data_IF_757026161879
#
_entry.id   IF_757026161879
#
_cell.length_a   1.000
_cell.length_b   1.000
_cell.length_c   1.000
_cell.angle_alpha   90.00
_cell.angle_beta   90.00
_cell.angle_gamma   90.00
#
_symmetry.space_group_name_H-M   'P 1'
#
loop_
_entity.id
_entity.type
_entity.pdbx_description
1 polymer ?
#
# COMPACT_ATOMS: atom_id res chain seq x y z
N UNK A 1 30.53 -47.66 -23.35
CA UNK A 1 29.78 -48.92 -23.19
C UNK A 1 28.32 -48.21 -22.39
N UNK A 2 27.44 -49.18 -22.96
CA UNK A 2 25.72 -49.13 -22.69
C UNK A 2 25.45 -49.93 -21.05
N UNK A 3 24.81 -49.24 -20.22
CA UNK A 3 23.96 -50.23 -19.82
C UNK A 3 22.61 -49.78 -19.74
N UNK A 4 21.55 -50.11 -20.23
CA UNK A 4 19.97 -50.19 -20.25
C UNK A 4 20.05 -50.52 -18.58
N UNK A 5 18.58 -50.04 -17.72
CA UNK A 5 17.80 -50.81 -17.03
C UNK A 5 16.33 -50.11 -16.96
N UNK A 6 15.38 -50.52 -17.31
CA UNK A 6 14.32 -51.09 -17.57
C UNK A 6 13.54 -51.10 -16.37
N UNK A 7 12.22 -50.53 -16.57
CA UNK A 7 10.54 -50.05 -15.85
C UNK A 7 10.28 -50.95 -14.99
N UNK A 8 9.92 -51.20 -14.21
CA UNK A 8 8.86 -51.99 -13.61
C UNK A 8 7.53 -51.55 -12.87
N UNK A 9 6.40 -51.64 -13.79
CA UNK A 9 5.46 -51.03 -13.64
C UNK A 9 4.38 -51.91 -12.67
N UNK A 10 3.64 -51.69 -11.53
CA UNK A 10 3.07 -52.79 -10.43
C UNK A 10 1.43 -51.76 -9.85
N UNK A 11 0.77 -51.71 -10.97
CA UNK A 11 -0.76 -51.42 -10.51
C UNK A 11 -1.24 -52.75 -9.30
N UNK A 12 -1.89 -52.18 -8.50
CA UNK A 12 -2.92 -53.02 -7.49
C UNK A 12 -4.31 -52.15 -7.04
N UNK A 13 -5.28 -53.00 -8.20
CA UNK A 13 -6.59 -52.71 -7.61
C UNK A 13 -6.83 -53.80 -6.36
N UNK A 14 -7.44 -53.13 -5.29
CA UNK A 14 -8.59 -54.08 -4.40
C UNK A 14 -9.60 -53.14 -3.75
N UNK A 15 -10.54 -53.93 -4.46
CA UNK A 15 -12.04 -53.40 -4.42
C UNK A 15 -12.44 -53.93 -2.96
N UNK A 16 -13.66 -53.88 -2.22
CA UNK A 16 -14.93 -54.12 -1.43
C UNK A 16 -14.72 -54.49 -0.17
N UNK A 17 -14.98 -54.03 0.74
CA UNK A 17 -16.80 -54.43 1.34
C UNK A 17 -17.20 -53.93 2.54
N UNK A 18 -17.94 -53.38 2.78
CA UNK A 18 -18.90 -53.20 3.66
C UNK A 18 -18.99 -54.55 4.97
N UNK A 19 -19.11 -53.67 5.92
CA UNK A 19 -19.91 -54.70 7.73
C UNK A 19 -20.39 -53.60 8.33
N UNK A 20 -21.07 -53.24 8.67
CA UNK A 20 -22.07 -52.55 9.72
C UNK A 20 -21.56 -53.22 11.12
N UNK A 21 -21.34 -52.62 12.37
CA UNK A 21 -21.02 -52.85 13.72
C UNK A 21 -20.61 -51.87 14.86
N UNK A 22 -21.96 -51.50 15.24
CA UNK A 22 -22.26 -49.91 16.43
C UNK A 22 -21.46 -50.55 17.52
N UNK A 23 -21.00 -49.71 17.99
CA UNK A 23 -20.99 -49.42 19.72
C UNK A 23 -20.09 -47.68 20.31
N UNK A 24 -20.88 -47.04 20.96
CA UNK A 24 -20.58 -46.27 21.74
C UNK A 24 -19.03 -45.99 22.29
N UNK A 25 -18.48 -44.49 22.48
CA UNK A 25 -17.34 -44.14 22.55
C UNK A 25 -17.75 -42.59 22.80
N UNK A 26 -18.60 -41.53 23.82
CA UNK A 26 -18.15 -40.10 23.35
C UNK A 26 -17.04 -39.73 23.65
N UNK A 27 -16.63 -38.70 22.72
CA UNK A 27 -15.95 -37.29 22.46
C UNK A 27 -16.64 -36.44 22.31
N UNK A 28 -16.75 -35.90 23.57
CA UNK A 28 -17.67 -34.09 23.06
C UNK A 28 -16.43 -33.50 22.21
N UNK A 29 -17.16 -32.76 20.76
CA UNK A 29 -16.86 -31.38 20.47
C UNK A 29 -16.32 -30.42 21.29
N UNK A 30 -15.13 -29.70 20.73
CA UNK A 30 -14.80 -29.04 21.37
C UNK A 30 -15.79 -27.76 21.08
N UNK A 31 -15.97 -26.73 21.86
CA UNK A 31 -17.46 -26.10 22.02
C UNK A 31 -16.72 -25.00 21.53
N UNK A 32 -16.78 -24.63 19.97
CA UNK A 32 -16.61 -23.22 19.56
C UNK A 32 -17.26 -22.10 20.08
N UNK A 33 -16.42 -21.09 20.79
CA UNK A 33 -16.84 -20.14 21.16
C UNK A 33 -18.41 -19.35 20.95
N UNK A 34 -19.45 -19.38 21.35
CA UNK A 34 -20.41 -18.67 20.90
C UNK A 34 -20.21 -17.02 20.23
N UNK A 35 -20.51 -16.65 19.29
CA UNK A 35 -20.47 -15.30 18.81
C UNK A 35 -21.63 -14.94 19.36
N UNK A 36 -21.26 -13.65 20.05
CA UNK A 36 -22.72 -12.88 20.47
C UNK A 36 -23.67 -12.82 19.90
N UNK A 37 -25.07 -13.44 20.34
CA UNK A 37 -25.80 -13.36 19.99
C UNK A 37 -26.44 -12.08 20.36
N UNK A 38 -26.57 -10.83 19.32
CA UNK A 38 -27.01 -9.55 20.35
C UNK A 38 -27.90 -8.90 18.62
N UNK A 39 -27.77 -9.82 17.71
CA UNK A 39 -28.34 -8.99 16.64
C UNK A 39 -29.58 -9.19 16.04
N UNK A 40 -30.99 -8.27 15.80
CA UNK A 40 -32.44 -8.07 15.33
C UNK A 40 -32.26 -9.25 14.25
N UNK A 41 -33.10 -10.38 14.06
CA UNK A 41 -33.01 -11.42 12.77
C UNK A 41 -33.23 -10.24 11.58
N UNK A 42 -33.81 -9.40 11.58
CA UNK A 42 -33.99 -8.48 10.12
C UNK A 42 -33.12 -7.36 9.79
N UNK A 43 -31.87 -7.54 10.63
CA UNK A 43 -31.05 -6.89 10.47
C UNK A 43 -30.13 -6.83 8.96
N UNK A 44 -29.73 -5.50 7.84
CA UNK A 44 -29.15 -5.78 7.11
C UNK A 44 -27.81 -6.25 6.75
N UNK A 45 -27.18 -7.21 6.82
CA UNK A 45 -25.77 -7.70 6.39
C UNK A 45 -24.66 -7.09 5.33
N UNK A 46 -23.71 -6.26 5.41
CA UNK A 46 -22.96 -5.68 4.35
C UNK A 46 -21.63 -6.65 4.43
N UNK A 47 -21.82 -7.39 3.47
CA UNK A 47 -19.98 -7.53 3.09
C UNK A 47 -19.19 -6.51 3.06
N UNK A 48 -18.10 -6.54 3.95
CA UNK A 48 -16.65 -5.14 3.53
C UNK A 48 -15.28 -6.36 3.65
N UNK A 49 -15.12 -6.28 2.01
CA UNK A 49 -13.59 -6.46 1.75
C UNK A 49 -12.57 -6.06 2.18
N UNK A 50 -11.55 -6.47 2.95
CA UNK A 50 -10.45 -5.56 3.04
C UNK A 50 -9.07 -6.66 2.73
N UNK A 51 -8.23 -5.98 2.38
CA UNK A 51 -6.97 -6.04 2.54
C UNK A 51 -5.73 -6.34 3.87
N UNK A 52 -5.07 -7.19 3.81
CA UNK A 52 -4.21 -7.16 5.33
C UNK A 52 -3.07 -7.14 5.02
N UNK A 53 -2.44 -6.29 4.73
CA UNK A 53 -1.15 -5.60 3.77
C UNK A 53 -0.14 -5.03 4.95
N UNK A 54 -0.63 -4.80 5.89
CA UNK A 54 0.25 -3.79 7.27
C UNK A 54 0.06 -4.70 8.08
N UNK A 55 1.39 -5.46 8.91
CA UNK A 55 1.70 -6.54 9.79
C UNK A 55 0.90 -6.27 11.29
N UNK A 56 0.42 -7.88 11.70
CA UNK A 56 -0.25 -7.84 13.16
C UNK A 56 -1.52 -7.33 13.23
N UNK A 57 -1.63 -5.70 13.48
CA UNK A 57 -2.65 -5.66 14.11
C UNK A 57 -3.88 -4.95 13.23
N UNK A 58 -3.49 -4.97 12.16
CA UNK A 58 -4.48 -4.09 11.53
C UNK A 58 -6.12 -4.81 10.78
N UNK A 59 -5.99 -6.34 11.17
CA UNK A 59 -7.05 -7.06 11.18
C UNK A 59 -8.24 -6.88 11.96
N UNK A 60 -7.77 -6.72 13.37
CA UNK A 60 -8.24 -6.38 14.44
C UNK A 60 -9.09 -4.97 14.87
N UNK A 61 -8.18 -3.89 14.20
CA UNK A 61 -8.77 -2.49 14.16
C UNK A 61 -9.93 -2.76 13.37
N UNK A 62 -9.29 -3.50 12.07
CA UNK A 62 -10.97 -3.27 11.13
C UNK A 62 -11.98 -4.16 11.96
N UNK A 63 -11.91 -5.28 12.43
CA UNK A 63 -12.93 -5.89 13.30
C UNK A 63 -13.63 -5.12 13.86
N UNK A 64 -12.54 -4.11 15.05
CA UNK A 64 -13.04 -3.46 15.71
C UNK A 64 -13.89 -1.99 14.84
N UNK A 65 -13.84 -1.14 14.41
CA UNK A 65 -14.35 -0.30 13.36
C UNK A 65 -15.82 -1.04 12.88
N UNK A 66 -15.64 -1.75 12.45
CA UNK A 66 -17.35 -2.29 12.25
C UNK A 66 -17.72 -3.04 13.38
N UNK A 67 -17.23 -3.83 14.71
CA UNK A 67 -18.15 -3.98 15.84
C UNK A 67 -18.73 -2.59 16.56
N UNK A 68 -18.05 -1.38 16.00
CA UNK A 68 -18.14 -0.03 16.98
C UNK A 68 -19.64 0.73 16.10
N UNK A 69 -19.16 0.55 14.85
CA UNK A 69 -20.65 0.62 13.72
C UNK A 69 -21.57 -0.31 14.01
N UNK A 70 -21.75 -1.41 13.98
CA UNK A 70 -22.68 -2.43 14.06
C UNK A 70 -23.43 -2.34 15.91
N UNK A 71 -22.85 -1.84 17.01
CA UNK A 71 -23.31 -1.54 18.14
C UNK A 71 -23.90 -0.02 18.47
N UNK A 72 -23.82 0.81 17.38
CA UNK A 72 -24.17 2.22 17.29
C UNK A 72 -25.44 1.99 16.24
N UNK A 73 -25.66 1.19 15.30
CA UNK A 73 -26.46 0.56 14.14
C UNK A 73 -27.62 -0.71 14.08
N UNK A 74 -28.34 -1.06 14.68
CA UNK A 74 -28.35 -2.46 15.30
C UNK A 74 -29.56 -2.73 14.31
N UNK A 75 -29.43 -1.87 13.18
CA UNK A 75 -30.43 -2.40 12.29
C UNK A 75 -29.58 -2.67 10.66
N UNK A 76 -27.90 -2.53 11.18
CA UNK A 76 -27.11 -2.66 9.89
C UNK A 76 -25.84 -3.50 10.37
N UNK A 77 -25.95 -4.64 9.95
CA UNK A 77 -24.33 -5.29 10.27
C UNK A 77 -23.37 -5.36 9.46
N UNK A 78 -22.26 -4.85 9.64
CA UNK A 78 -20.94 -5.05 8.57
C UNK A 78 -20.16 -5.99 8.83
N UNK A 79 -20.27 -7.39 8.44
CA UNK A 79 -19.28 -8.49 8.07
C UNK A 79 -18.15 -7.95 7.36
N UNK A 80 -16.47 -8.08 8.31
CA UNK A 80 -15.58 -7.82 7.68
C UNK A 80 -14.70 -9.31 7.36
N UNK A 81 -14.61 -9.45 5.86
CA UNK A 81 -13.69 -10.41 5.25
C UNK A 81 -12.40 -9.87 5.10
N UNK A 82 -10.99 -10.67 5.27
CA UNK A 82 -9.98 -10.51 4.89
C UNK A 82 -9.70 -11.20 3.59
N UNK A 83 -9.21 -10.56 2.66
CA UNK A 83 -9.03 -10.78 1.09
C UNK A 83 -7.66 -11.16 0.85
N UNK A 84 -6.76 -11.23 2.10
CA UNK A 84 -4.98 -10.95 1.60
C UNK A 84 -4.41 -9.59 1.52
N UNK A 85 -3.84 -9.55 0.92
CA UNK A 85 -2.79 -8.73 -0.06
C UNK A 85 -3.87 -7.56 -1.06
N UNK A 86 -3.73 -6.73 -1.63
CA UNK A 86 -4.25 -5.57 -2.80
C UNK A 86 -4.53 -6.84 -3.46
N UNK A 87 -3.68 -7.00 -4.47
CA UNK A 87 -4.13 -8.16 -5.31
C UNK A 87 -4.87 -9.19 -5.24
N UNK A 88 -5.01 -10.25 -4.08
CA UNK A 88 -5.95 -11.11 -4.02
C UNK A 88 -7.08 -10.11 -4.07
N UNK A 89 -7.32 -9.27 -3.44
CA UNK A 89 -8.80 -8.28 -2.92
C UNK A 89 -9.40 -7.91 -3.85
N UNK A 90 -8.63 -7.47 -5.35
CA UNK A 90 -9.06 -7.41 -6.69
C UNK A 90 -9.47 -8.52 -7.57
N UNK A 91 -8.75 -9.65 -7.15
CA UNK A 91 -9.11 -10.90 -7.56
C UNK A 91 -10.90 -11.41 -7.07
N UNK A 92 -10.56 -11.20 -5.61
CA UNK A 92 -11.65 -11.59 -5.14
C UNK A 92 -12.80 -10.79 -5.33
N UNK A 93 -12.89 -10.05 -5.47
CA UNK A 93 -14.19 -8.48 -5.65
C UNK A 93 -14.50 -8.90 -7.43
N UNK A 94 -13.48 -9.32 -8.13
CA UNK A 94 -13.70 -9.67 -9.45
C UNK A 94 -14.44 -11.00 -9.69
N UNK A 95 -14.05 -11.93 -8.45
CA UNK A 95 -14.71 -12.99 -8.52
C UNK A 95 -16.05 -13.31 -7.96
N UNK A 96 -16.26 -12.38 -7.23
CA UNK A 96 -17.62 -11.69 -6.45
C UNK A 96 -18.72 -11.17 -7.15
N UNK A 97 -18.34 -10.30 -8.19
CA UNK A 97 -19.32 -9.71 -9.38
C UNK A 97 -19.32 -10.87 -10.36
N UNK A 98 -18.56 -11.46 -10.78
CA UNK A 98 -19.05 -12.41 -11.30
C UNK A 98 -19.54 -13.64 -11.48
N UNK A 99 -20.07 -13.51 -10.35
CA UNK A 99 -20.94 -15.13 -9.32
C UNK A 99 -22.06 -13.89 -8.87
N UNK A 100 -22.71 -12.73 -8.89
CA UNK A 100 -23.35 -12.19 -8.90
C UNK A 100 -24.06 -11.38 -6.80
N UNK A 101 -22.53 -11.51 -6.51
CA UNK A 101 -22.50 -11.18 -5.09
C UNK A 101 -21.51 -10.13 -4.93
N UNK A 102 -21.38 -9.07 -5.39
CA UNK A 102 -20.30 -8.19 -4.96
C UNK A 102 -20.75 -7.90 -3.76
N UNK A 103 -19.05 -7.41 -3.36
CA UNK A 103 -19.12 -6.76 -1.79
C UNK A 103 -20.12 -5.70 -1.77
N UNK A 104 -20.19 -4.94 -0.45
CA UNK A 104 -20.08 -3.79 -0.67
C UNK A 104 -19.68 -2.84 -0.43
N UNK A 105 -19.40 -3.02 0.10
CA UNK A 105 -18.07 -1.99 0.57
C UNK A 105 -16.71 -2.89 0.59
N UNK A 106 -15.50 -2.49 0.06
CA UNK A 106 -14.02 -2.35 0.20
C UNK A 106 -13.02 -1.57 -0.03
N UNK A 107 -11.52 -2.08 0.27
CA UNK A 107 -10.23 -1.17 0.41
C UNK A 107 -9.96 -1.95 -0.74
N UNK A 108 -9.22 -1.19 -1.38
CA UNK A 108 -8.20 -1.10 -2.78
C UNK A 108 -7.16 -0.20 -3.12
N UNK A 109 -6.02 -0.57 -3.46
CA UNK A 109 -5.18 1.13 -3.49
C UNK A 109 -5.56 1.93 -4.37
N UNK A 110 -5.50 2.89 -3.65
CA UNK A 110 -5.64 3.91 -4.44
C UNK A 110 -5.56 4.07 -6.12
N UNK A 111 -4.15 3.73 -6.46
CA UNK A 111 -3.85 3.88 -7.74
C UNK A 111 -4.44 2.87 -8.52
N UNK A 112 -5.97 1.60 -8.38
CA UNK A 112 -6.42 1.25 -8.68
C UNK A 112 -8.11 1.56 -9.36
N UNK A 113 -7.79 3.51 -9.45
CA UNK A 113 -9.28 4.33 -9.23
C UNK A 113 -9.95 3.97 -11.00
N UNK A 114 -8.94 3.99 -11.90
CA UNK A 114 -9.42 3.89 -13.08
C UNK A 114 -9.82 2.47 -13.46
N UNK A 115 -9.11 1.46 -12.99
CA UNK A 115 -9.71 0.25 -13.02
C UNK A 115 -10.72 0.14 -12.67
N UNK A 116 -10.98 0.35 -11.40
CA UNK A 116 -12.15 0.27 -10.94
C UNK A 116 -13.61 0.70 -11.27
N UNK A 117 -13.10 2.03 -11.68
CA UNK A 117 -14.20 2.88 -12.32
C UNK A 117 -14.50 2.07 -14.35
N UNK A 118 -13.66 1.76 -14.77
CA UNK A 118 -13.48 1.27 -16.08
C UNK A 118 -14.24 0.06 -16.13
N UNK A 119 -13.57 -1.09 -15.52
CA UNK A 119 -14.38 -2.14 -15.47
C UNK A 119 -15.98 -2.14 -14.78
N UNK A 120 -16.35 -0.74 -14.01
CA UNK A 120 -17.41 -0.82 -13.32
C UNK A 120 -17.64 -1.55 -12.35
N UNK A 121 -16.24 -1.74 -11.37
CA UNK A 121 -16.23 -2.46 -9.81
C UNK A 121 -17.04 -1.61 -9.18
N UNK A 122 -16.52 -0.31 -9.28
CA UNK A 122 -16.73 0.62 -8.03
C UNK A 122 -18.03 1.53 -8.73
N UNK A 123 -18.46 1.85 -8.04
CA UNK A 123 -19.29 3.04 -8.75
C UNK A 123 -19.03 4.36 -8.10
N UNK A 124 -19.63 5.53 -8.66
CA UNK A 124 -19.11 6.86 -8.41
C UNK A 124 -20.20 7.82 -7.20
N UNK A 125 -19.04 8.21 -6.28
CA UNK A 125 -19.62 8.81 -5.13
C UNK A 125 -21.13 9.85 -5.13
N UNK A 126 -20.76 10.80 -5.62
CA UNK A 126 -20.98 12.34 -6.28
C UNK A 126 -22.44 12.30 -6.11
N UNK A 127 -23.37 11.51 -6.40
CA UNK A 127 -24.95 11.81 -6.28
C UNK A 127 -25.43 10.78 -4.84
N UNK A 128 -24.16 10.54 -3.72
CA UNK A 128 -24.54 10.19 -2.35
C UNK A 128 -23.87 11.83 -1.62
N UNK A 129 -22.41 12.47 -2.03
CA UNK A 129 -22.15 13.34 -1.48
C UNK A 129 -23.33 14.93 -1.87
N UNK A 130 -23.75 14.75 -3.23
CA UNK A 130 -24.47 15.91 -3.34
C UNK A 130 -26.17 15.44 -2.52
N UNK A 131 -26.75 14.31 -2.25
CA UNK A 131 -27.36 14.30 -1.20
C UNK A 131 -27.03 14.66 0.40
N UNK A 132 -25.99 14.87 0.83
CA UNK A 132 -25.69 14.71 2.03
C UNK A 132 -25.45 16.77 1.74
N UNK A 133 -25.78 17.09 1.39
CA UNK A 133 -25.55 18.62 0.69
C UNK A 133 -24.75 19.58 1.04
N UNK A 134 -24.40 20.67 2.25
CA UNK A 134 -23.48 21.30 2.75
C UNK A 134 -22.85 20.06 3.44
N UNK A 135 -22.96 18.91 3.98
CA UNK A 135 -22.11 17.92 5.00
C UNK A 135 -21.42 17.75 4.28
N UNK A 136 -22.07 16.90 3.36
CA UNK A 136 -21.27 16.27 2.37
C UNK A 136 -20.05 16.81 1.49
N UNK A 137 -20.20 18.16 1.08
CA UNK A 137 -18.88 19.15 0.84
C UNK A 137 -18.01 19.29 1.42
N UNK A 138 -18.44 19.74 3.22
CA UNK A 138 -17.87 19.03 4.14
C UNK A 138 -16.72 18.34 4.22
N UNK A 139 -17.63 17.44 4.12
CA UNK A 139 -17.10 16.00 4.45
C UNK A 139 -15.62 15.81 3.52
N UNK A 140 -16.04 16.24 2.58
CA UNK A 140 -15.03 15.85 1.12
C UNK A 140 -14.13 17.08 1.28
N UNK A 141 -14.05 18.33 1.51
CA UNK A 141 -13.39 19.34 1.71
C UNK A 141 -12.26 18.93 2.93
N UNK A 142 -12.67 18.19 4.21
CA UNK A 142 -11.48 18.12 4.80
C UNK A 142 -10.91 17.17 5.00
N UNK A 143 -10.27 16.48 3.82
CA UNK A 143 -9.91 15.26 3.36
C UNK A 143 -8.26 15.86 2.85
N UNK A 144 -7.07 15.27 3.36
CA UNK A 144 -6.12 16.13 2.63
C UNK A 144 -5.86 15.86 1.27
N UNK A 145 -5.51 17.17 0.50
CA UNK A 145 -5.77 17.30 -0.91
C UNK A 145 -5.01 16.38 -1.72
N UNK A 146 -3.71 16.07 -1.69
CA UNK A 146 -2.87 14.59 -1.46
C UNK A 146 -3.40 13.67 -2.10
N UNK A 147 -4.45 13.58 -0.71
CA UNK A 147 -4.96 11.95 -0.98
C UNK A 147 -6.06 11.55 -1.62
N UNK A 148 -6.58 12.78 -1.65
CA UNK A 148 -7.74 13.22 -2.67
C UNK A 148 -7.65 13.07 -4.21
N UNK A 149 -6.66 13.49 -4.78
CA UNK A 149 -5.79 13.42 -6.31
C UNK A 149 -6.51 12.36 -6.17
N UNK A 150 -5.91 10.90 -6.01
CA UNK A 150 -6.18 9.59 -6.13
C UNK A 150 -7.82 9.29 -5.88
N UNK A 151 -8.44 10.22 -5.67
CA UNK A 151 -9.66 9.39 -5.93
C UNK A 151 -10.71 9.71 -7.03
N UNK A 152 -10.00 10.97 -7.80
CA UNK A 152 -11.00 10.77 -8.84
C UNK A 152 -10.62 10.43 -10.00
N UNK A 153 -11.94 9.94 -10.77
CA UNK A 153 -11.92 9.43 -12.30
C UNK A 153 -12.93 10.14 -13.22
N UNK A 154 -12.02 11.06 -14.21
CA UNK A 154 -13.11 11.82 -15.30
C UNK A 154 -13.87 13.25 -14.40
N UNK A 155 -13.53 13.43 -13.46
CA UNK A 155 -14.22 14.68 -12.70
C UNK A 155 -14.62 13.96 -11.62
N UNK A 156 -15.22 12.89 -11.82
CA UNK A 156 -15.52 12.15 -9.98
C UNK A 156 -15.26 11.76 -9.23
N UNK A 157 -15.96 11.65 -7.82
CA UNK A 157 -15.31 10.89 -6.81
C UNK A 157 -15.28 9.42 -6.92
N UNK A 158 -14.47 8.78 -6.83
CA UNK A 158 -14.88 6.74 -7.02
C UNK A 158 -14.84 6.26 -5.61
N UNK A 159 -13.80 7.18 -5.00
CA UNK A 159 -13.67 6.39 -3.20
C UNK A 159 -12.84 7.21 -2.46
N UNK A 160 -12.97 6.85 -0.88
CA UNK A 160 -12.46 7.46 0.16
C UNK A 160 -11.68 7.33 0.87
N UNK A 161 -10.59 8.33 1.08
CA UNK A 161 -9.03 7.85 1.44
C UNK A 161 -9.21 7.06 2.95
N UNK A 162 -8.77 5.97 2.99
CA UNK A 162 -8.61 6.02 4.34
C UNK A 162 -7.78 5.32 4.63
N UNK A 163 -6.60 3.73 4.25
CA UNK A 163 -5.20 3.18 4.65
C UNK A 163 -4.33 4.23 3.69
N UNK A 164 -4.27 5.45 4.14
CA UNK A 164 -3.11 6.27 3.34
C UNK A 164 -1.79 5.90 3.70
N UNK A 165 -0.97 6.48 2.85
CA UNK A 165 0.48 6.38 3.15
C UNK A 165 1.47 7.33 2.44
N UNK A 166 2.95 7.44 2.79
CA UNK A 166 3.80 7.98 1.50
C UNK A 166 5.06 7.13 2.53
N UNK A 167 5.99 7.34 1.40
CA UNK A 167 7.54 6.77 1.39
C UNK A 167 8.14 7.82 2.39
N UNK A 168 8.43 7.19 3.25
CA UNK A 168 9.72 8.27 3.57
C UNK A 168 11.53 7.88 4.39
N UNK A 169 12.06 8.34 4.78
CA UNK A 169 13.32 7.98 4.97
C UNK A 169 13.13 7.82 6.57
N UNK A 170 13.49 6.38 7.01
CA UNK A 170 14.38 5.67 8.08
C UNK A 170 15.67 5.89 8.81
N UNK A 171 15.66 6.23 9.37
CA UNK A 171 17.77 6.18 9.44
C UNK A 171 18.01 5.70 11.03
N UNK A 172 18.95 5.31 11.08
CA UNK A 172 19.41 4.92 12.51
C UNK A 172 20.51 6.15 13.23
N UNK A 173 19.94 6.83 14.17
CA UNK A 173 20.82 7.90 14.97
C UNK A 173 21.64 7.59 15.36
N UNK A 174 22.16 6.00 16.13
CA UNK A 174 23.05 5.25 16.44
C UNK A 174 24.13 5.17 15.79
N UNK A 175 24.05 4.76 14.86
CA UNK A 175 25.15 4.64 13.46
C UNK A 175 25.37 6.30 12.99
N UNK A 176 24.58 6.77 12.75
CA UNK A 176 25.58 8.24 12.54
C UNK A 176 26.45 8.79 13.64
N UNK A 177 25.86 8.47 14.82
CA UNK A 177 26.89 9.16 15.54
C UNK A 177 27.80 8.46 15.76
N UNK A 178 28.15 7.19 15.76
CA UNK A 178 29.26 5.91 15.55
C UNK A 178 30.06 6.86 14.43
N UNK A 179 30.14 7.37 13.35
CA UNK A 179 30.83 7.55 11.72
C UNK A 179 31.15 8.91 12.33
N UNK A 180 30.31 9.63 12.96
CA UNK A 180 30.53 11.24 13.11
C UNK A 180 29.53 11.87 12.79
N UNK A 181 28.34 11.51 12.10
CA UNK A 181 27.42 12.47 11.51
C UNK A 181 26.73 12.79 12.25
N UNK A 182 26.18 14.24 12.68
CA UNK A 182 25.01 14.80 13.12
C UNK A 182 23.78 13.93 12.91
N UNK A 183 23.35 13.20 13.78
CA UNK A 183 22.33 12.41 14.60
C UNK A 183 20.76 13.40 14.33
N UNK A 184 20.67 14.37 14.61
CA UNK A 184 19.46 14.74 13.88
C UNK A 184 19.47 15.74 12.49
N UNK A 185 20.48 15.39 11.70
CA UNK A 185 20.47 16.06 10.34
C UNK A 185 20.41 15.03 9.30
N UNK A 186 19.26 14.27 9.19
CA UNK A 186 19.64 13.31 7.81
C UNK A 186 19.48 14.11 6.30
N UNK A 187 20.19 13.34 5.44
CA UNK A 187 20.45 13.97 4.16
C UNK A 187 19.21 14.72 3.27
N UNK A 188 19.83 15.62 3.01
CA UNK A 188 18.23 16.28 2.41
C UNK A 188 18.43 16.10 0.62
N UNK A 189 19.62 15.80 0.21
CA UNK A 189 19.52 15.59 -1.42
C UNK A 189 20.28 14.19 -1.22
N UNK A 190 19.97 13.81 -2.70
CA UNK A 190 20.48 12.23 -3.04
C UNK A 190 22.14 12.71 -3.08
N UNK A 191 23.13 13.50 -3.31
CA UNK A 191 24.04 13.77 -2.74
C UNK A 191 24.79 13.41 -1.42
N UNK A 192 24.03 14.40 -0.36
CA UNK A 192 24.09 14.18 0.74
C UNK A 192 23.67 12.46 1.01
N UNK A 193 22.83 11.98 0.62
CA UNK A 193 22.43 10.75 0.69
C UNK A 193 23.75 9.82 0.53
N UNK A 194 24.26 9.68 -0.57
CA UNK A 194 25.36 9.25 -1.17
C UNK A 194 26.61 9.23 -0.20
N UNK A 195 26.58 10.56 0.10
CA UNK A 195 28.20 10.85 1.53
C UNK A 195 27.80 10.37 3.04
N UNK A 196 26.24 10.20 2.97
CA UNK A 196 26.02 9.77 4.30
C UNK A 196 26.30 8.25 4.27
N UNK A 197 25.39 8.10 3.07
CA UNK A 197 25.79 6.17 2.88
C UNK A 197 27.43 5.38 2.64
N UNK A 198 28.16 6.42 2.13
CA UNK A 198 29.22 5.68 2.06
C UNK A 198 30.06 6.10 3.85
N UNK A 199 29.76 6.91 4.42
CA UNK A 199 30.07 6.77 5.84
C UNK A 199 30.04 5.41 6.44
N UNK A 200 28.29 5.11 6.54
CA UNK A 200 28.20 4.66 7.31
C UNK A 200 27.95 2.90 6.87
N UNK A 201 28.15 2.52 5.35
CA UNK A 201 29.10 1.32 5.04
C UNK A 201 30.36 0.68 5.43
N UNK A 202 29.62 -0.58 6.17
CA UNK A 202 31.05 -1.08 6.49
C UNK A 202 30.81 -2.90 6.06
N UNK A 203 31.43 -3.45 6.49
CA UNK A 203 31.31 -5.09 6.20
C UNK A 203 30.31 -5.88 6.62
N UNK A 204 29.64 -5.04 7.51
CA UNK A 204 28.26 -5.70 8.42
C UNK A 204 26.69 -5.22 7.93
N UNK A 205 27.35 -3.89 7.18
CA UNK A 205 26.38 -3.14 7.50
C UNK A 205 26.28 -1.87 6.09
N UNK A 206 25.34 -1.72 4.82
CA UNK A 206 24.74 -1.35 4.05
C UNK A 206 24.23 0.27 4.04
N UNK A 207 24.75 1.15 3.81
CA UNK A 207 24.41 2.61 4.25
C UNK A 207 22.83 2.73 3.70
N UNK A 208 22.36 2.91 2.67
CA UNK A 208 21.06 2.23 2.35
C UNK A 208 20.51 1.39 1.77
N UNK A 209 19.38 0.99 2.13
CA UNK A 209 18.36 0.15 1.84
C UNK A 209 17.13 0.69 0.67
N UNK A 210 16.93 0.00 -0.47
CA UNK A 210 15.65 0.48 -1.05
C UNK A 210 15.04 -0.73 -1.73
N UNK A 211 14.21 -0.89 -1.74
CA UNK A 211 13.20 -2.46 -2.41
C UNK A 211 13.23 -2.31 -4.11
N UNK A 212 13.43 -3.18 -4.55
CA UNK A 212 13.50 -3.43 -5.65
C UNK A 212 12.63 -4.98 -5.88
N UNK A 213 11.59 -5.03 -5.52
CA UNK A 213 10.75 -6.37 -5.96
C UNK A 213 9.40 -5.80 -7.18
N UNK A 214 9.17 -6.75 -7.60
CA UNK A 214 7.99 -6.35 -8.41
C UNK A 214 6.81 -6.38 -7.20
N UNK A 215 6.08 -5.31 -7.56
CA UNK A 215 4.95 -4.59 -6.52
C UNK A 215 5.19 -3.79 -5.29
N UNK A 216 6.56 -2.83 -5.78
CA UNK A 216 7.22 -2.13 -5.06
C UNK A 216 8.40 -0.88 -5.68
N UNK A 217 8.95 -1.26 -6.73
CA UNK A 217 9.76 -0.79 -7.27
C UNK A 217 8.91 0.70 -8.03
N UNK A 218 7.94 0.21 -8.77
CA UNK A 218 7.64 1.43 -9.78
C UNK A 218 6.82 2.92 -8.37
N UNK A 219 6.28 2.04 -7.01
CA UNK A 219 6.05 3.11 -5.96
C UNK A 219 7.72 4.03 -5.45
N UNK A 220 8.65 3.39 -5.49
CA UNK A 220 10.25 4.25 -5.07
C UNK A 220 10.28 4.54 -6.05
N UNK A 221 10.13 4.01 -7.56
CA UNK A 221 10.91 5.16 -9.07
C UNK A 221 10.04 6.24 -9.20
N UNK A 222 8.81 6.35 -8.67
CA UNK A 222 7.79 7.07 -8.98
C UNK A 222 8.57 8.31 -8.07
N UNK A 223 8.59 7.95 -6.93
CA UNK A 223 9.93 9.05 -5.73
C UNK A 223 10.76 10.09 -6.62
N UNK A 224 11.87 8.84 -6.76
CA UNK A 224 13.02 9.36 -7.37
C UNK A 224 12.54 10.29 -8.75
N UNK A 225 11.82 9.77 -9.68
CA UNK A 225 11.48 10.26 -10.88
C UNK A 225 10.55 11.84 -10.55
N UNK A 226 9.85 12.04 -9.50
CA UNK A 226 9.38 13.26 -8.92
C UNK A 226 10.46 14.13 -8.21
N UNK A 227 11.52 13.60 -7.65
CA UNK A 227 12.44 14.47 -6.84
C UNK A 227 13.65 14.67 -8.31
N UNK A 228 13.89 14.18 -9.39
CA UNK A 228 14.34 14.73 -10.45
C UNK A 228 14.05 15.47 -11.10
N UNK A 229 12.05 15.67 -11.54
CA UNK A 229 11.51 16.38 -12.71
C UNK A 229 11.81 17.79 -11.91
N UNK A 230 12.36 18.98 -13.02
CA UNK A 230 12.43 20.14 -12.71
C UNK A 230 11.51 20.65 -12.72
N UNK A 231 10.27 20.27 -13.45
CA UNK A 231 8.77 20.55 -13.48
C UNK A 231 7.80 20.28 -12.77
N UNK A 232 8.57 19.22 -11.89
CA UNK A 232 7.37 18.50 -11.11
C UNK A 232 6.26 17.34 -11.53
N UNK A 233 6.98 17.05 -13.08
CA UNK A 233 5.69 15.80 -14.45
C UNK A 233 6.34 14.99 -12.91
N UNK A 234 5.19 14.01 -13.18
CA UNK A 234 4.81 12.39 -12.85
C UNK A 234 5.21 11.51 -14.28
N UNK A 235 5.51 10.12 -13.93
CA UNK A 235 5.73 9.12 -14.95
C UNK A 235 4.27 8.94 -15.74
N UNK A 236 3.34 9.52 -15.34
CA UNK A 236 1.64 9.40 -15.96
C UNK A 236 1.40 10.42 -16.59
N UNK A 237 0.35 10.92 -17.38
CA UNK A 237 -0.60 12.00 -17.34
C UNK A 237 -1.78 11.84 -16.61
N UNK A 238 -2.67 13.01 -15.93
CA UNK A 238 -4.04 13.05 -15.30
C UNK A 238 -4.84 11.91 -15.57
N UNK A 239 -4.83 11.97 -16.87
CA UNK A 239 -5.94 11.06 -16.93
C UNK A 239 -5.38 9.67 -17.69
N UNK A 240 -4.63 9.20 -16.81
CA UNK A 240 -4.24 7.97 -16.77
C UNK A 240 -3.62 6.85 -17.98
N UNK A 241 -4.25 7.78 -19.34
CA UNK A 241 -4.00 7.25 -20.78
C UNK A 241 -2.98 7.21 -21.19
N UNK A 242 -1.70 7.92 -20.22
CA UNK A 242 -0.43 7.82 -21.31
C UNK A 242 0.67 7.64 -19.98
N UNK A 243 1.80 7.16 -19.82
CA UNK A 243 3.08 7.59 -19.26
C UNK A 243 4.11 8.06 -20.37
N UNK A 244 5.36 8.35 -19.68
CA UNK A 244 6.33 9.37 -19.70
C UNK A 244 7.61 8.59 -19.10
N UNK A 245 7.75 7.24 -19.09
CA UNK A 245 9.17 6.39 -18.61
C UNK A 245 10.48 6.73 -18.86
N UNK A 246 10.56 7.05 -20.28
CA UNK A 246 12.03 7.07 -21.07
C UNK A 246 12.74 8.58 -21.32
N UNK A 247 11.80 9.87 -19.84
CA UNK A 247 12.35 10.92 -20.29
C UNK A 247 13.83 10.91 -19.89
N UNK A 248 14.47 11.73 -20.50
CA UNK A 248 15.81 11.72 -19.86
C UNK A 248 16.42 12.34 -18.25
N UNK A 249 15.29 12.94 -18.14
CA UNK A 249 15.14 12.63 -15.79
C UNK A 249 14.61 11.91 -15.32
N UNK A 250 14.15 10.73 -16.05
CA UNK A 250 13.44 9.74 -15.30
C UNK A 250 14.92 8.43 -15.65
N UNK A 251 15.63 8.06 -16.90
CA UNK A 251 16.72 7.54 -17.11
C UNK A 251 17.64 7.67 -16.06
N UNK A 252 18.19 9.20 -15.75
CA UNK A 252 19.21 9.79 -14.67
C UNK A 252 18.89 9.28 -13.07
N UNK A 253 17.59 9.16 -13.30
CA UNK A 253 16.68 8.82 -12.20
C UNK A 253 16.97 7.18 -11.83
N UNK A 254 16.70 6.39 -13.06
CA UNK A 254 17.04 5.24 -12.80
C UNK A 254 18.40 5.11 -12.49
N UNK A 255 19.36 5.36 -13.27
CA UNK A 255 20.58 5.23 -13.63
C UNK A 255 21.04 5.82 -11.75
N UNK A 256 20.82 6.61 -11.47
CA UNK A 256 21.13 7.12 -9.78
C UNK A 256 20.93 5.81 -8.95
N UNK A 257 19.72 5.48 -8.88
CA UNK A 257 19.53 3.65 -8.07
C UNK A 257 20.25 2.87 -8.50
N UNK A 258 20.28 2.79 -9.45
CA UNK A 258 21.62 1.52 -10.19
C UNK A 258 23.23 1.92 -9.57
N UNK A 259 23.45 3.15 -9.91
CA UNK A 259 24.61 3.84 -9.27
C UNK A 259 25.09 3.49 -7.71
N UNK A 260 23.95 3.32 -6.90
CA UNK A 260 24.17 3.12 -5.26
C UNK A 260 24.74 1.66 -5.21
N UNK A 261 23.75 1.24 -5.88
CA UNK A 261 24.50 -0.54 -5.89
C UNK A 261 25.74 -0.91 -6.79
N UNK A 262 25.93 0.21 -7.78
CA UNK A 262 27.14 -0.10 -8.70
C UNK A 262 28.35 0.47 -8.58
N UNK A 263 28.14 1.61 -8.46
CA UNK A 263 29.66 2.68 -8.58
C UNK A 263 29.55 3.13 -6.37
N UNK A 264 28.56 3.48 -5.97
CA UNK A 264 28.93 3.98 -4.87
C UNK A 264 28.89 2.52 -3.94
N UNK A 265 28.71 1.49 -4.51
CA UNK A 265 28.71 0.33 -3.22
C UNK A 265 28.03 0.59 -2.16
N UNK A 266 26.69 1.57 -1.86
CA UNK A 266 26.20 1.67 -0.77
C UNK A 266 24.77 1.01 -0.62
N UNK A 267 24.65 -0.08 -1.40
CA UNK A 267 23.48 -0.93 -0.83
C UNK A 267 23.63 -2.03 -1.62
N UNK A 268 23.25 -2.81 -0.60
CA UNK A 268 22.85 -4.51 -1.11
C UNK A 268 22.99 -4.87 -2.87
N UNK A 269 23.64 -5.48 -3.53
CA UNK A 269 23.48 -5.94 -4.78
C UNK A 269 22.27 -6.74 -5.30
N UNK A 270 21.80 -6.77 -6.93
CA UNK A 270 20.52 -7.24 -6.98
C UNK A 270 19.47 -6.73 -6.11
N UNK A 271 18.65 -8.17 -6.13
CA UNK A 271 17.36 -7.16 -6.11
C UNK A 271 16.74 -7.89 -4.26
N UNK A 272 16.52 -6.38 -3.71
CA UNK A 272 16.05 -6.35 -2.24
C UNK A 272 14.72 -6.21 -2.26
N UNK A 273 14.27 -7.28 -1.43
CA UNK A 273 12.86 -7.26 -1.00
C UNK A 273 12.40 -6.14 -0.05
N UNK A 274 11.24 -5.87 -0.33
CA UNK A 274 10.42 -5.11 0.41
C UNK A 274 10.09 -5.28 1.88
N UNK A 275 9.63 -6.21 2.27
CA UNK A 275 9.10 -7.22 3.17
C UNK A 275 10.34 -7.42 4.20
N UNK A 276 11.54 -7.36 3.78
CA UNK A 276 13.07 -8.01 4.25
C UNK A 276 13.53 -6.42 5.04
N UNK A 277 13.37 -5.13 3.94
CA UNK A 277 14.27 -3.89 4.35
C UNK A 277 13.61 -3.61 6.29
N UNK A 278 12.41 -3.50 6.66
CA UNK A 278 12.59 -3.30 7.68
C UNK A 278 13.17 -4.21 9.01
N UNK A 279 13.42 -5.70 8.70
CA UNK A 279 13.58 -6.36 9.64
C UNK A 279 15.03 -5.80 9.70
N UNK A 280 15.71 -5.96 8.07
CA UNK A 280 17.32 -5.86 8.01
C UNK A 280 17.85 -4.36 8.82
N UNK A 281 16.90 -3.51 8.57
CA UNK A 281 17.11 -2.12 9.57
C UNK A 281 16.72 -2.63 10.97
N UNK A 282 16.19 -2.85 11.56
CA UNK A 282 15.74 -3.57 12.49
C UNK A 282 16.74 -4.40 13.39
N UNK A 283 18.03 -5.17 12.82
CA UNK A 283 18.97 -5.39 12.57
C UNK A 283 20.56 -5.23 12.62
N UNK A 284 20.03 -3.60 12.41
CA UNK A 284 20.94 -2.80 12.06
C UNK A 284 21.93 -3.13 10.34
N UNK A 285 21.74 -4.11 10.24
CA UNK A 285 22.09 -4.61 8.39
C UNK A 285 22.33 -3.40 7.57
N UNK A 286 21.55 -2.69 7.94
CA UNK A 286 20.91 -0.76 6.88
C UNK A 286 20.65 -0.22 7.79
N UNK A 287 21.57 1.38 7.35
CA UNK A 287 21.42 2.30 8.52
C UNK A 287 20.38 3.68 7.79
N UNK A 288 20.13 3.55 6.52
CA UNK A 288 19.28 3.98 6.40
C UNK A 288 18.24 3.16 5.21
N UNK A 289 16.83 3.63 5.58
CA UNK A 289 15.36 2.89 4.59
C UNK A 289 14.26 3.36 4.14
N UNK A 290 14.41 3.61 2.55
CA UNK A 290 12.85 4.12 1.78
C UNK A 290 11.58 3.18 2.54
N UNK A 291 10.83 3.46 3.08
CA UNK A 291 10.11 2.38 3.64
C UNK A 291 8.77 3.34 3.72
N UNK A 292 7.55 2.98 3.50
CA UNK A 292 6.32 3.14 3.76
C UNK A 292 5.77 3.91 5.21
N UNK A 293 4.82 4.94 5.56
CA UNK A 293 4.83 5.22 6.96
C UNK A 293 3.88 4.12 7.61
N UNK A 294 3.33 3.58 7.15
CA UNK A 294 2.78 2.23 7.70
C UNK A 294 3.35 1.47 8.79
N UNK A 295 4.99 1.24 8.52
CA UNK A 295 5.80 0.49 9.02
C UNK A 295 6.31 1.05 10.70
N UNK A 296 6.02 2.90 10.63
CA UNK A 296 6.05 3.30 11.61
C UNK A 296 6.42 2.62 13.35
N UNK A 297 4.78 2.21 13.30
CA UNK A 297 4.75 1.44 14.40
C UNK A 297 5.40 0.36 14.70
N UNK A 298 5.71 -0.25 13.89
CA UNK A 298 6.70 -1.47 13.89
C UNK A 298 7.62 -1.44 14.25
N UNK A 299 8.29 -0.41 13.49
CA UNK A 299 9.63 0.28 13.70
C UNK A 299 9.84 0.63 15.03
N UNK A 300 9.03 1.33 15.55
CA UNK A 300 8.78 2.49 17.00
C UNK A 300 8.93 1.30 17.95
N UNK A 301 8.20 0.21 17.60
CA UNK A 301 7.64 -0.86 18.79
C UNK A 301 9.01 -1.79 19.02
N UNK A 302 9.92 -1.91 17.95
CA UNK A 302 10.90 -2.98 18.23
C UNK A 302 12.54 -2.70 17.38
N UNK A 303 12.53 -1.18 17.48
CA UNK A 303 14.02 -0.91 16.87
C UNK A 303 14.38 -0.71 18.71
N UNK A 304 16.36 -1.03 18.35
CA UNK A 304 16.50 -1.52 19.74
C UNK A 304 18.05 0.19 20.08
N UNK A 305 17.78 0.58 18.88
CA UNK A 305 18.19 1.93 19.29
C UNK A 305 18.12 3.01 18.68
N UNK A 306 17.95 4.50 18.88
CA UNK A 306 17.55 5.62 18.47
C UNK A 306 17.59 5.74 17.00
N UNK A 307 16.21 6.13 16.42
CA UNK A 307 16.16 6.10 14.90
C UNK A 307 15.04 7.93 14.85
N UNK A 308 15.84 7.97 13.49
CA UNK A 308 15.22 9.23 13.20
C UNK A 308 13.85 8.65 12.12
N UNK A 309 13.23 9.47 11.53
CA UNK A 309 12.11 9.81 10.14
C UNK A 309 12.82 11.33 9.54
N UNK A 310 12.64 11.23 8.27
CA UNK A 310 13.01 12.38 7.44
C UNK A 310 12.24 12.14 6.06
N UNK A 311 11.89 13.65 5.14
CA UNK A 311 11.44 13.74 3.81
C UNK A 311 12.73 12.51 3.44
N UNK A 312 12.21 12.22 2.29
CA UNK A 312 12.86 11.80 1.17
C UNK A 312 14.22 12.45 0.03
N UNK A 313 15.37 12.22 0.45
CA UNK A 313 16.21 13.37 -0.07
C UNK A 313 15.33 13.48 -1.96
N UNK A 314 15.64 14.62 -2.32
CA UNK A 314 15.75 15.24 -3.07
C UNK A 314 16.63 15.42 -4.27
N UNK A 315 16.76 15.54 -5.59
CA UNK A 315 17.73 16.24 -6.38
C UNK A 315 17.23 17.25 -6.33
N UNK A 316 17.00 18.20 -8.30
CA UNK A 316 15.92 19.31 -8.61
C UNK A 316 14.80 19.82 -7.73
N UNK A 317 14.49 18.66 -6.39
CA UNK A 317 13.50 19.16 -5.80
C UNK A 317 13.07 17.91 -4.50
N UNK A 318 12.39 18.53 -3.60
CA UNK A 318 12.18 17.37 -2.46
C UNK A 318 10.81 16.85 -3.29
N UNK A 319 10.28 15.61 -3.60
CA UNK A 319 8.89 15.10 -3.98
C UNK A 319 8.87 13.54 -2.89
N UNK A 320 7.91 13.30 -2.87
CA UNK A 320 7.21 11.72 -2.33
C UNK A 320 6.27 11.52 -3.01
N UNK A 321 6.07 10.02 -3.14
CA UNK A 321 4.70 9.75 -3.72
C UNK A 321 4.18 9.44 -2.58
N UNK A 322 2.52 9.39 -2.70
CA UNK A 322 1.74 9.30 -1.97
C UNK A 322 0.98 7.40 -2.33
N UNK A 323 0.77 6.74 -1.68
CA UNK A 323 0.73 5.28 -1.17
C UNK A 323 -0.69 4.82 -0.62
N UNK A 324 -1.04 3.31 -0.68
CA UNK A 324 -2.01 2.95 0.49
C UNK A 324 -3.56 2.59 -0.11
N UNK A 325 -4.36 2.72 0.41
CA UNK A 325 -5.92 2.25 0.00
C UNK A 325 -6.63 3.13 0.56
N UNK A 326 -7.70 3.04 -0.69
CA UNK A 326 -9.39 3.76 -0.37
C UNK A 326 -10.46 3.02 -0.55
N UNK A 327 -11.67 3.40 0.70
CA UNK A 327 -12.33 2.99 0.22
C UNK A 327 -13.43 3.05 -0.93
N UNK A 328 -13.98 2.12 -1.45
CA UNK A 328 -14.60 1.60 -2.47
C UNK A 328 -16.02 0.96 -2.43
N UNK A 329 -17.10 1.94 -2.92
CA UNK A 329 -18.77 0.98 -3.22
C UNK A 329 -18.95 -0.06 -3.94
N UNK A 330 -19.13 -1.24 -3.99
CA UNK A 330 -19.82 -2.02 -5.39
C UNK A 330 -20.43 -1.16 -6.12
N UNK A 331 -20.46 -1.34 -7.30
CA UNK A 331 -21.43 -0.65 -8.48
C UNK A 331 -22.43 -2.20 -8.70
N UNK A 332 -23.64 -2.09 -8.91
CA UNK A 332 -24.60 -2.66 -8.84
C UNK A 332 -25.23 -4.14 -7.65
N UNK A 333 -25.30 -3.34 -6.79
CA UNK A 333 -25.76 -3.35 -5.33
C UNK A 333 -27.15 -2.62 -5.34
N UNK A 334 -27.85 -2.88 -4.12
CA UNK A 334 -29.49 -2.39 -4.19
C UNK A 334 -29.14 -0.78 -3.57
N UNK A 335 -29.93 -0.10 -4.11
CA UNK A 335 -30.06 1.34 -3.38
C UNK A 335 -29.82 1.50 -1.81
N UNK A 336 -30.46 0.72 -1.26
CA UNK A 336 -30.76 0.60 0.31
C UNK A 336 -29.33 0.30 0.67
N UNK A 337 -28.36 -0.80 0.17
CA UNK A 337 -27.48 -1.23 0.41
C UNK A 337 -25.86 -0.16 0.13
N UNK A 338 -25.86 0.73 -0.44
CA UNK A 338 -25.73 1.82 -1.36
C UNK A 338 -25.47 2.68 -0.09
N UNK A 339 -26.58 3.12 0.34
CA UNK A 339 -26.99 4.21 1.53
C UNK A 339 -26.46 3.75 2.74
N UNK A 340 -26.24 2.28 3.34
CA UNK A 340 -25.78 1.81 4.22
C UNK A 340 -24.28 1.72 4.38
N UNK A 341 -24.12 1.35 3.08
CA UNK A 341 -22.22 1.33 2.82
C UNK A 341 -21.54 2.84 3.20
N UNK A 342 -22.62 3.73 1.99
CA UNK A 342 -21.69 5.07 2.27
C UNK A 342 -21.97 5.56 3.92
N UNK A 343 -23.14 5.43 4.86
CA UNK A 343 -22.94 5.63 6.39
C UNK A 343 -21.63 4.91 7.04
N UNK A 344 -21.26 3.82 6.63
CA UNK A 344 -20.45 3.06 6.70
C UNK A 344 -18.93 3.46 7.10
N UNK A 345 -19.01 3.85 5.38
CA UNK A 345 -18.07 4.71 5.21
C UNK A 345 -17.54 5.76 5.96
N UNK A 346 -18.36 6.95 6.04
CA UNK A 346 -18.81 7.86 6.55
C UNK A 346 -18.27 7.93 8.40
N UNK A 347 -18.72 6.80 9.06
CA UNK A 347 -18.16 6.62 10.09
C UNK A 347 -17.17 5.97 10.37
N UNK A 348 -16.41 5.05 9.35
CA UNK A 348 -15.20 4.36 9.44
C UNK A 348 -14.05 5.38 9.37
N UNK A 349 -14.55 6.87 9.25
CA UNK A 349 -13.78 8.07 8.68
C UNK A 349 -13.84 9.05 9.35
N UNK A 350 -14.45 8.98 10.39
CA UNK A 350 -14.51 10.15 11.20
C UNK A 350 -13.23 10.49 11.61
N UNK A 351 -13.02 11.70 12.35
CA UNK A 351 -11.59 12.20 12.34
C UNK A 351 -11.02 11.26 13.37
N UNK A 352 -11.93 11.15 15.01
CA UNK A 352 -11.79 10.23 15.88
C UNK A 352 -10.67 8.76 15.77
N UNK A 353 -11.67 8.01 14.27
CA UNK A 353 -11.39 6.76 13.87
C UNK A 353 -10.15 7.16 12.99
N UNK A 354 -10.08 7.97 12.24
CA UNK A 354 -9.10 8.26 11.47
C UNK A 354 -8.25 8.63 12.45
N UNK A 355 -7.79 9.08 13.27
CA UNK A 355 -6.52 9.60 14.12
C UNK A 355 -6.21 8.45 14.92
N UNK A 356 -7.16 7.65 15.41
CA UNK A 356 -6.66 6.07 16.44
C UNK A 356 -6.23 5.73 15.02
N UNK A 357 -6.75 5.25 13.83
CA UNK A 357 -6.18 4.24 12.58
C UNK A 357 -4.47 4.80 12.82
N UNK A 358 -3.96 5.86 12.97
CA UNK A 358 -2.64 6.57 12.34
C UNK A 358 -1.41 6.21 13.79
N UNK A 359 -2.74 6.38 14.50
CA UNK A 359 -1.73 5.84 16.07
C UNK A 359 -1.40 4.60 16.14
N UNK A 360 -2.08 3.64 15.63
CA UNK A 360 -2.22 2.09 15.84
C UNK A 360 -1.57 1.48 14.83
N UNK A 361 -1.35 2.51 13.78
CA UNK A 361 -0.74 1.82 12.26
C UNK A 361 1.07 2.04 11.81
N UNK A 362 0.36 3.65 12.40
CA UNK A 362 1.78 4.51 11.40
C UNK A 362 1.16 4.79 10.17
N UNK A 363 0.23 4.56 9.37
CA UNK A 363 -0.48 4.94 8.44
C UNK A 363 -0.90 7.05 8.79
N UNK A 364 -0.86 7.41 7.64
CA UNK A 364 -1.19 9.06 7.57
C UNK A 364 -2.67 9.49 8.23
N UNK A 365 -3.04 9.73 9.31
CA UNK A 365 -4.69 10.31 9.85
C UNK A 365 -5.03 11.21 7.98
N UNK A 366 -6.08 10.87 7.46
CA UNK A 366 -6.84 11.54 6.23
C UNK A 366 -7.07 12.71 6.04
N UNK A 367 -7.78 12.88 7.35
CA UNK A 367 -8.57 14.31 7.37
C UNK A 367 -7.81 15.23 7.84
N UNK A 368 -8.30 16.86 7.73
CA UNK A 368 -7.41 17.54 8.15
C UNK A 368 -7.86 17.78 9.89
N UNK A 369 -9.02 18.03 9.92
CA UNK A 369 -9.56 17.91 11.58
C UNK A 369 -8.93 16.87 12.55
N UNK A 370 -8.17 16.05 11.90
CA UNK A 370 -7.64 15.01 12.98
C UNK A 370 -6.69 15.67 13.63
N UNK A 371 -5.76 16.72 13.12
CA UNK A 371 -4.79 17.34 13.53
C UNK A 371 -5.25 18.00 14.73
N UNK A 372 -6.15 18.57 14.58
CA UNK A 372 -6.82 19.82 15.78
C UNK A 372 -7.00 18.82 17.52
N UNK A 373 -6.97 17.32 17.07
CA UNK A 373 -7.29 16.49 18.18
C UNK A 373 -6.22 16.34 19.66
N UNK A 374 -6.58 16.49 20.19
CA UNK A 374 -5.62 16.15 21.54
C UNK A 374 -5.09 15.09 21.59
N UNK A 375 -5.84 13.89 21.03
CA UNK A 375 -4.74 12.52 20.88
C UNK A 375 -4.09 12.56 19.76
N UNK A 376 -3.76 13.09 18.39
CA UNK A 376 -3.20 13.63 18.06
C UNK A 376 -2.11 14.27 17.94
N UNK A 377 -1.79 15.50 18.98
CA UNK A 377 -1.01 16.47 19.43
C UNK A 377 -0.34 15.60 20.28
N UNK A 378 -1.10 14.81 20.98
CA UNK A 378 -0.01 13.60 22.19
C UNK A 378 0.67 12.44 21.15
N UNK A 379 0.13 12.33 20.51
CA UNK A 379 1.07 11.58 19.51
C UNK A 379 2.32 11.47 18.87
N UNK A 380 2.12 13.24 18.40
CA UNK A 380 3.27 13.87 18.04
C UNK A 380 4.39 14.48 18.80
N UNK A 381 3.81 14.39 20.02
CA UNK A 381 4.99 14.99 21.29
C UNK A 381 5.51 13.38 21.48
N UNK A 382 4.78 12.42 21.74
CA UNK A 382 5.81 11.31 22.06
C UNK A 382 6.11 10.46 20.80
N UNK A 383 6.26 10.54 20.27
CA UNK A 383 6.52 10.04 18.55
C UNK A 383 6.79 10.87 17.64
N UNK A 384 7.85 11.80 17.50
CA UNK A 384 7.79 13.43 16.81
C UNK A 384 8.13 12.60 15.07
N UNK A 385 8.78 11.49 14.88
CA UNK A 385 8.70 10.80 13.99
C UNK A 385 7.94 10.26 13.31
N UNK A 386 6.34 10.45 13.81
CA UNK A 386 5.15 10.23 12.80
C UNK A 386 5.11 11.48 12.16
N UNK A 387 5.16 12.93 12.64
CA UNK A 387 4.59 13.94 12.26
C UNK A 387 5.30 14.27 10.61
N UNK A 388 6.62 13.64 10.33
CA UNK A 388 7.25 13.62 8.80
C UNK A 388 6.43 13.32 7.87
N UNK A 389 5.46 12.36 7.61
CA UNK A 389 4.56 11.54 7.44
C UNK A 389 3.81 12.76 6.99
N UNK A 390 2.97 13.71 8.05
CA UNK A 390 1.98 14.32 7.36
C UNK A 390 3.05 15.75 6.90
N UNK A 391 3.76 16.38 6.98
CA UNK A 391 4.39 17.68 6.79
C UNK A 391 4.97 16.89 5.61
N UNK A 392 5.25 15.91 5.05
CA UNK A 392 5.56 15.72 3.16
C UNK A 392 4.34 15.73 2.43
N UNK A 393 2.69 15.67 2.74
CA UNK A 393 1.85 15.57 2.06
C UNK A 393 1.46 16.57 1.28
N UNK A 394 2.19 17.61 1.21
CA UNK A 394 2.20 18.81 0.47
C UNK A 394 2.76 19.22 -0.70
N UNK A 395 4.31 17.93 -0.87
CA UNK A 395 4.76 18.15 -2.06
C UNK A 395 4.85 16.30 -2.36
N UNK A 396 3.97 15.39 -1.90
CA UNK A 396 3.62 14.69 -2.23
C UNK A 396 3.27 14.40 -3.23
N UNK A 397 2.63 13.56 -4.74
CA UNK A 397 1.77 12.77 -5.52
C UNK A 397 1.51 12.27 -5.75
N UNK A 398 0.70 11.66 -6.65
CA UNK A 398 0.54 10.82 -6.58
C UNK A 398 0.70 9.29 -7.08
N UNK A 399 1.44 8.37 -6.39
CA UNK A 399 2.00 7.09 -7.19
C UNK A 399 1.57 6.69 -8.96
N UNK A 400 2.23 5.97 -9.52
CA UNK A 400 1.98 5.79 -10.98
C UNK A 400 0.76 4.91 -10.99
N UNK A 401 0.09 5.65 -11.50
CA UNK A 401 -1.69 5.37 -11.52
C UNK A 401 -2.25 5.10 -13.00
N UNK A 402 -2.52 4.76 -13.74
CA UNK A 402 -2.82 4.59 -15.33
C UNK A 402 -4.58 3.43 -15.48
N UNK A 403 -5.10 3.52 -16.39
CA UNK A 403 -5.54 2.62 -16.80
C UNK A 403 -4.86 1.12 -16.65
N UNK A 404 -5.49 -0.05 -16.54
CA UNK A 404 -4.92 -1.14 -16.53
C UNK A 404 -3.52 -1.11 -15.77
N UNK A 405 -4.02 -0.49 -14.47
CA UNK A 405 -2.49 -0.47 -13.84
C UNK A 405 -1.24 -1.86 -13.28
N UNK A 406 -2.57 -2.61 -13.25
CA UNK A 406 -1.29 -4.05 -12.74
C UNK A 406 -0.32 -4.51 -14.09
N UNK A 407 -0.49 -4.32 -15.33
CA UNK A 407 -0.24 -4.95 -16.36
C UNK A 407 1.45 -3.50 -16.58
N UNK A 408 1.06 -2.15 -16.49
CA UNK A 408 1.51 -1.34 -16.86
C UNK A 408 3.02 -1.03 -15.24
N UNK A 409 2.40 -1.38 -14.46
CA UNK A 409 3.17 -1.97 -13.25
C UNK A 409 4.23 -2.82 -13.29
N UNK A 410 3.57 -4.02 -14.16
CA UNK A 410 4.33 -5.67 -14.43
C UNK A 410 5.35 -4.61 -15.48
N UNK A 411 5.01 -4.26 -16.22
CA UNK A 411 5.60 -3.89 -17.62
C UNK A 411 6.84 -2.90 -16.43
N UNK A 412 6.78 -2.09 -15.91
CA UNK A 412 7.81 -0.91 -15.32
C UNK A 412 8.72 -1.93 -14.57
N UNK A 413 8.11 -2.77 -13.85
CA UNK A 413 8.97 -3.33 -12.84
C UNK A 413 9.90 -4.37 -13.09
N UNK A 414 9.08 -5.27 -14.36
CA UNK A 414 10.12 -6.17 -15.28
C UNK A 414 11.25 -5.37 -15.78
N UNK A 415 11.30 -4.26 -16.24
CA UNK A 415 11.99 -3.54 -17.25
C UNK A 415 12.98 -2.90 -16.13
N UNK A 416 12.87 -2.27 -15.18
CA UNK A 416 13.70 -1.96 -14.11
C UNK A 416 14.65 -2.98 -13.50
N UNK A 417 13.94 -4.04 -13.43
CA UNK A 417 14.55 -5.35 -12.74
C UNK A 417 16.02 -5.83 -14.05
N UNK A 418 15.10 -5.91 -14.95
CA UNK A 418 16.50 -6.15 -15.97
C UNK A 418 17.57 -5.09 -16.05
N UNK A 419 17.77 -3.64 -15.85
CA UNK A 419 18.53 -2.91 -15.08
C UNK A 419 19.32 -3.31 -14.22
N UNK A 420 18.86 -3.45 -13.31
CA UNK A 420 19.40 -4.04 -11.84
C UNK A 420 19.81 -5.22 -12.38
N UNK A 421 19.98 -6.12 -12.76
CA UNK A 421 20.37 -7.33 -13.05
C UNK A 421 21.57 -7.42 -14.16
N UNK A 422 21.45 -6.27 -14.22
CA UNK A 422 22.84 -5.56 -15.37
C UNK A 422 22.23 -6.32 -16.89
N UNK A 423 21.09 -6.86 -17.41
CA UNK A 423 20.64 -7.65 -18.85
C UNK A 423 20.39 -6.55 -19.45
N UNK A 424 19.74 -4.29 -19.06
CA UNK A 424 20.00 -3.74 -19.74
C UNK A 424 20.70 -2.35 -18.95
N UNK A 425 20.65 -1.91 -20.02
CA UNK A 425 21.08 0.02 -19.17
C UNK A 425 19.49 0.75 -19.02
N UNK A 426 19.63 1.52 -18.23
CA UNK A 426 18.81 2.26 -17.48
C UNK A 426 17.57 3.18 -18.52
N UNK A 427 18.46 3.55 -19.60
CA UNK A 427 17.90 4.02 -21.06
C UNK A 427 16.89 2.90 -21.84
N UNK A 428 17.90 1.52 -22.06
CA UNK A 428 17.07 0.50 -22.73
C UNK A 428 16.41 0.09 -21.94
N UNK A 429 16.05 -0.30 -20.68
CA UNK A 429 15.07 -0.73 -19.69
C UNK A 429 13.69 0.67 -19.53
N UNK A 430 13.91 2.19 -19.73
CA UNK A 430 13.08 2.42 -19.40
C UNK A 430 12.10 2.61 -20.84
N UNK A 431 13.00 2.60 -22.36
CA UNK A 431 12.76 2.29 -23.67
C UNK A 431 11.54 1.67 -23.86
N UNK A 432 12.24 0.47 -23.44
CA UNK A 432 11.28 -0.79 -23.62
C UNK A 432 10.31 -1.19 -22.43
N UNK A 433 10.20 -0.30 -21.87
CA UNK A 433 8.98 0.06 -20.68
C UNK A 433 7.92 1.03 -21.40
N UNK A 434 8.60 2.10 -22.15
CA UNK A 434 7.68 3.15 -22.14
C UNK A 434 6.90 2.29 -23.57
N UNK A 435 7.77 1.77 -24.31
CA UNK A 435 7.20 1.09 -25.55
C UNK A 435 5.89 0.12 -25.80
N UNK A 436 6.33 -0.92 -24.79
CA UNK A 436 5.26 -1.74 -24.03
C UNK A 436 4.14 -1.48 -22.90
N UNK A 437 4.38 0.10 -22.89
CA UNK A 437 2.97 0.44 -21.64
C UNK A 437 2.52 1.46 -22.65
N UNK A 438 2.45 2.08 -23.70
CA UNK A 438 1.67 2.78 -24.57
C UNK A 438 1.53 1.76 -26.07
N UNK A 439 1.57 0.50 -25.66
CA UNK A 439 1.02 -0.80 -26.43
C UNK A 439 -0.36 -0.91 -26.01
N UNK A 440 -0.21 -1.06 -24.42
CA UNK A 440 -0.67 -1.57 -23.43
C UNK A 440 -2.30 -0.70 -23.67
N UNK A 441 -2.00 0.70 -23.44
CA UNK A 441 -2.69 2.07 -22.62
C UNK A 441 -3.40 2.51 -24.14
N UNK A 442 -2.99 2.07 -25.36
CA UNK A 442 -3.49 2.24 -26.44
C UNK A 442 -5.22 1.84 -26.79
N UNK A 443 -5.41 0.96 -25.98
CA UNK A 443 -6.80 0.91 -25.92
C UNK A 443 -7.80 1.45 -24.97
N UNK A 444 -7.35 2.76 -24.54
CA UNK A 444 -7.95 3.45 -23.57
C UNK A 444 -7.76 5.35 -24.41
N UNK A 445 -7.16 5.09 -25.49
CA UNK A 445 -6.82 6.38 -26.08
C UNK A 445 -8.01 6.96 -26.48
#
# INVERSE_FOLDING_TARGET
MKKKLVLASSACLVASAMALGGCSGGSKPAETSAAAEGGSSDAMHLSFYSPVNVGGDAAKLIEKICADFNAENPDIVVDPVYTGNYDDTVTKIQTAIQGGTPPDVFVSLATQRFTMASTGMAMPLDDLIAADGDEGKAYIDDFLSGFMEDSYVDGKIYSIPFQRSTEILFYNKDAFKEVGLDPEKAPATWDELVEDAKLLTNENRYGVGIALNSGSAQWTFTGFCLQNSKNGENLMAEDGKSVMFDTPENVEALQFWLDLQNKYEVMAPGIVQWTDLPTQFLAGEVAMIYHTTGNLANISKNATFDFGTAFLPGNARQAAPTGGGNFYISNGISEDRVQAAWKFIKFATEPERAAQWALDTGYVATRQSCFDLDIMKEYYDKLPQAKIAYEQIPISKPELTTYNAAEIWRVLNDNIQSAVTGDATAEEALSAAQEQATEVLSEYQ
#
